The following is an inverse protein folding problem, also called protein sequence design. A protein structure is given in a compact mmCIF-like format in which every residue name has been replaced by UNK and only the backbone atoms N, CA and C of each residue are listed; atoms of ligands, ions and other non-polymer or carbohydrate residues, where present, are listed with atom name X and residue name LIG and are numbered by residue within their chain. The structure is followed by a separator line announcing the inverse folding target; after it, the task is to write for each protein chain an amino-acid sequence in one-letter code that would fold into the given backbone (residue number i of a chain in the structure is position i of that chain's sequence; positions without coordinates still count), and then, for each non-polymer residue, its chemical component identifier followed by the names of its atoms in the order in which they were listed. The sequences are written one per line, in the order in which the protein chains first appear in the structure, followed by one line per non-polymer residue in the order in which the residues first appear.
data_IF_173995481252
#
_entry.id   IF_173995481252
#
_cell.length_a   1.000
_cell.length_b   1.000
_cell.length_c   1.000
_cell.angle_alpha   90.00
_cell.angle_beta   90.00
_cell.angle_gamma   90.00
#
_symmetry.space_group_name_H-M   'P 1'
#
loop_
_entity.id
_entity.type
_entity.pdbx_description
1 polymer ?
#
# COMPACT_ATOMS: atom_id res chain seq x y z
N UNK A 1 -17.03 -1.43 8.71
CA UNK A 1 -17.38 -1.81 7.30
C UNK A 1 -15.75 -1.91 6.61
N UNK A 2 -15.71 -3.41 5.95
CA UNK A 2 -14.84 -3.18 4.53
C UNK A 2 -14.88 -2.13 3.73
N UNK A 3 -13.43 -1.96 3.32
CA UNK A 3 -13.36 -0.67 2.40
C UNK A 3 -12.31 -1.47 1.47
N UNK A 4 -12.59 -1.22 0.22
CA UNK A 4 -12.18 -1.20 -1.38
C UNK A 4 -11.15 -0.32 -1.49
N UNK A 5 -9.76 -0.65 -1.56
CA UNK A 5 -9.13 0.62 -1.77
C UNK A 5 -7.98 0.05 -3.06
N UNK A 6 -6.89 1.38 -3.75
CA UNK A 6 -6.24 0.93 -5.02
C UNK A 6 -4.96 0.90 -3.86
N UNK A 7 -3.98 0.10 -4.25
CA UNK A 7 -3.04 -0.36 -3.62
C UNK A 7 -1.54 -0.71 -4.34
N UNK A 8 -0.54 -0.32 -4.47
CA UNK A 8 0.61 -0.85 -4.97
C UNK A 8 1.22 -1.80 -4.22
N UNK A 9 1.49 -2.77 -5.10
CA UNK A 9 1.55 -4.39 -4.36
C UNK A 9 3.01 -4.90 -5.13
N UNK A 10 4.02 -5.33 -4.10
CA UNK A 10 5.15 -6.42 -4.84
C UNK A 10 4.87 -7.73 -4.65
N UNK A 11 5.12 -9.07 -5.53
CA UNK A 11 5.07 -10.28 -4.80
C UNK A 11 6.44 -10.78 -5.19
N UNK A 12 7.16 -10.05 -5.57
CA UNK A 12 8.58 -10.52 -6.29
C UNK A 12 9.34 -9.81 -6.21
N UNK A 13 10.61 -9.38 -5.82
CA UNK A 13 11.78 -8.89 -6.22
C UNK A 13 12.28 -8.49 -7.39
N UNK A 14 12.18 -7.33 -7.54
CA UNK A 14 12.98 -7.01 -9.62
C UNK A 14 12.82 -5.46 -9.94
N UNK A 15 12.64 -4.77 -11.05
CA UNK A 15 12.90 -3.52 -11.29
C UNK A 15 11.44 -3.00 -10.93
N UNK A 16 11.18 -1.85 -11.23
CA UNK A 16 9.35 -1.20 -11.13
C UNK A 16 8.66 -2.16 -11.80
N UNK A 17 8.73 -2.59 -13.37
CA UNK A 17 7.71 -3.49 -13.49
C UNK A 17 7.15 -4.50 -12.60
N UNK A 18 7.67 -4.98 -11.41
CA UNK A 18 7.13 -6.13 -10.39
C UNK A 18 5.88 -5.16 -9.74
N UNK A 19 5.78 -4.10 -9.57
CA UNK A 19 5.18 -3.27 -8.86
C UNK A 19 3.71 -3.22 -9.81
N UNK A 20 2.41 -3.66 -8.86
CA UNK A 20 1.39 -3.54 -9.46
C UNK A 20 -0.09 -2.87 -8.77
N UNK A 21 -0.82 -2.00 -9.38
CA UNK A 21 -1.74 -1.37 -9.00
C UNK A 21 -2.87 -2.63 -8.87
N UNK A 22 -3.49 -2.67 -7.14
CA UNK A 22 -4.38 -4.23 -7.16
C UNK A 22 -5.35 -3.21 -6.40
N UNK A 23 -6.94 -3.56 -6.25
CA UNK A 23 -8.13 -3.47 -5.28
C UNK A 23 -7.57 -4.15 -4.42
N UNK A 24 -7.88 -3.94 -3.45
CA UNK A 24 -7.03 -4.60 -1.75
C UNK A 24 -8.59 -3.92 -0.87
N UNK A 25 -9.14 -5.36 -0.57
CA UNK A 25 -9.99 -5.26 0.56
C UNK A 25 -9.41 -4.81 2.04
N UNK A 26 -9.74 -3.91 2.67
CA UNK A 26 -9.28 -3.16 4.15
C UNK A 26 -10.32 -4.02 5.45
N UNK A 27 -9.70 -4.63 6.77
CA UNK A 27 -10.49 -4.67 7.44
C UNK A 27 -10.35 -3.50 7.93
N UNK A 28 -11.65 -3.42 8.98
CA UNK A 28 -12.31 -2.02 10.03
C UNK A 28 -10.72 -2.43 10.85
N UNK A 29 -10.22 -0.70 11.14
CA UNK A 29 -9.31 -0.47 12.36
C UNK A 29 -9.80 -1.20 13.45
N UNK A 30 -8.85 -2.04 14.39
CA UNK A 30 -8.51 -2.50 15.34
C UNK A 30 -8.61 -1.18 16.52
N UNK A 31 -9.10 -2.00 17.83
CA UNK A 31 -8.87 -1.06 19.23
C UNK A 31 -7.48 -0.14 19.13
N UNK A 32 -7.64 1.48 19.05
CA UNK A 32 -6.40 2.05 19.61
C UNK A 32 -5.47 2.06 18.05
N UNK A 33 -5.88 2.04 17.04
CA UNK A 33 -5.70 1.93 15.52
C UNK A 33 -6.74 3.20 14.97
N UNK A 34 -6.23 3.92 14.13
CA UNK A 34 -6.51 5.13 12.98
C UNK A 34 -6.75 4.71 12.00
N UNK A 35 -7.44 5.06 11.32
CA UNK A 35 -7.65 5.00 9.23
C UNK A 35 -7.46 6.33 8.96
N UNK A 36 -6.52 6.30 8.15
CA UNK A 36 -6.06 7.30 7.13
C UNK A 36 -6.25 7.23 5.78
N UNK A 37 -7.07 8.43 4.74
CA UNK A 37 -6.94 8.20 3.15
C UNK A 37 -6.14 8.85 2.86
N UNK A 38 -5.29 8.21 2.18
CA UNK A 38 -3.98 9.30 1.45
C UNK A 38 -4.52 9.75 0.28
N UNK A 39 -4.26 11.00 -0.17
CA UNK A 39 -4.11 11.89 -1.07
C UNK A 39 -2.93 11.63 -1.94
N UNK A 40 -2.10 11.67 -1.12
CA UNK A 40 -0.45 11.67 -2.08
C UNK A 40 0.34 11.09 -0.78
N UNK A 41 0.94 10.16 -1.38
CA UNK A 41 2.43 9.51 -1.02
C UNK A 41 3.68 9.56 -1.25
N UNK A 42 4.66 10.20 -0.77
CA UNK A 42 6.21 10.82 -0.92
C UNK A 42 6.88 9.14 -1.48
N UNK A 43 7.79 8.69 -2.20
CA UNK A 43 9.04 7.96 -2.38
C UNK A 43 10.02 8.28 -1.48
N UNK A 44 10.87 7.73 -1.07
CA UNK A 44 11.69 7.65 -0.15
C UNK A 44 13.15 6.60 -0.73
N UNK A 45 14.33 6.68 -0.43
CA UNK A 45 15.56 5.99 -1.31
C UNK A 45 15.30 5.32 -0.24
N UNK A 46 14.82 4.56 1.19
CA UNK A 46 15.10 3.42 1.23
C UNK A 46 14.02 2.53 0.78
N UNK A 47 12.97 2.50 -0.06
CA UNK A 47 11.95 2.08 -0.84
C UNK A 47 12.81 0.90 -1.96
N UNK A 48 14.16 1.49 -2.63
CA UNK A 48 14.77 0.74 -3.53
C UNK A 48 16.48 0.77 -2.78
N UNK A 49 16.34 0.65 -1.72
CA UNK A 49 17.75 0.38 -1.27
C UNK A 49 18.00 -1.01 -0.34
N UNK A 50 18.53 -2.23 -0.13
CA UNK A 50 18.90 -2.65 0.69
C UNK A 50 19.65 -2.41 1.87
#
# INVERSE_FOLDING_TARGET
MRTTVRAVRLHEFGLPQVMRLESVELPPPAAGEARGRHTAIGFNFIDVYQ
#
